data_IF_043416344394
#
_entry.id   IF_043416344394
#
_cell.length_a   1.000
_cell.length_b   1.000
_cell.length_c   1.000
_cell.angle_alpha   90.00
_cell.angle_beta   90.00
_cell.angle_gamma   90.00
#
_symmetry.space_group_name_H-M   'P 1'
#
loop_
_entity.id
_entity.type
_entity.pdbx_description
1 polymer ?
#
# COMPACT_ATOMS: atom_id res chain seq x y z
N UNK A 1 10.25 -3.66 4.53
CA UNK A 1 9.23 -4.22 4.69
C UNK A 1 7.64 -3.57 3.68
N UNK A 2 7.36 -4.39 2.76
CA UNK A 2 6.42 -3.84 1.88
C UNK A 2 4.96 -3.33 2.21
N UNK A 3 4.32 -2.70 1.86
CA UNK A 3 3.04 -2.10 2.05
C UNK A 3 2.06 -2.74 2.93
N UNK A 4 2.05 -3.84 2.16
CA UNK A 4 0.90 -4.65 2.25
C UNK A 4 1.28 -5.80 3.40
N UNK A 5 2.76 -5.84 4.03
CA UNK A 5 3.06 -6.86 4.69
C UNK A 5 3.14 -6.37 6.48
N UNK A 6 3.42 -4.68 6.60
CA UNK A 6 3.17 -4.13 6.91
C UNK A 6 1.98 -3.37 7.59
N UNK A 7 0.97 -3.19 6.69
CA UNK A 7 -0.31 -3.10 6.72
C UNK A 7 -1.46 -4.56 7.57
N UNK A 8 -0.52 -6.00 7.09
CA UNK A 8 -1.08 -6.74 7.49
C UNK A 8 -0.69 -6.90 8.87
N UNK A 9 0.76 -7.00 9.25
CA UNK A 9 1.20 -6.89 10.74
C UNK A 9 0.37 -6.36 11.53
N UNK A 10 0.49 -4.86 11.30
CA UNK A 10 0.12 -3.53 12.15
C UNK A 10 -1.23 -4.38 12.45
N UNK A 11 -2.19 -4.74 11.22
CA UNK A 11 -3.58 -4.70 11.69
C UNK A 11 -3.68 -5.71 12.59
N UNK A 12 -3.19 -6.96 12.44
CA UNK A 12 -3.08 -8.23 13.46
C UNK A 12 -2.90 -7.94 14.67
N UNK A 13 -1.86 -6.96 14.98
CA UNK A 13 -1.22 -6.49 16.49
C UNK A 13 -2.53 -5.52 17.03
N UNK A 14 -3.06 -4.74 16.40
CA UNK A 14 -4.07 -3.75 16.80
C UNK A 14 -5.53 -4.26 17.02
N UNK A 15 -5.92 -5.62 16.16
CA UNK A 15 -6.91 -6.38 16.60
C UNK A 15 -7.48 -7.77 16.78
N UNK A 16 -7.82 -7.77 18.23
CA UNK A 16 -8.14 -9.48 18.58
C UNK A 16 -9.28 -10.03 17.65
N UNK A 17 -9.32 -10.98 17.08
CA UNK A 17 -10.47 -12.04 16.54
C UNK A 17 -10.52 -10.66 15.22
N UNK A 18 -10.34 -11.03 14.11
CA UNK A 18 -10.23 -10.48 12.92
C UNK A 18 -10.82 -11.18 12.12
N UNK A 19 -12.01 -10.82 11.21
CA UNK A 19 -12.59 -12.05 10.37
C UNK A 19 -11.73 -11.48 8.68
N UNK A 20 -11.51 -11.93 7.86
CA UNK A 20 -11.31 -11.68 6.92
C UNK A 20 -11.54 -10.41 6.10
N UNK A 21 -12.57 -10.26 5.76
CA UNK A 21 -13.38 -9.37 5.42
C UNK A 21 -13.12 -7.95 6.30
N UNK A 22 -12.78 -7.73 7.63
CA UNK A 22 -12.76 -6.87 8.24
C UNK A 22 -10.47 -6.64 8.14
N UNK A 23 -10.24 -7.41 7.78
CA UNK A 23 -8.44 -7.42 7.47
C UNK A 23 -8.28 -6.77 6.24
N UNK A 24 -9.17 -7.19 4.89
CA UNK A 24 -8.71 -6.17 3.87
C UNK A 24 -8.96 -5.01 3.70
N UNK A 25 -10.29 -5.03 4.56
CA UNK A 25 -10.86 -3.25 4.53
C UNK A 25 -10.01 -2.38 5.69
N UNK A 26 -9.32 -3.18 6.44
CA UNK A 26 -8.52 -2.06 7.50
C UNK A 26 -7.02 -1.89 6.40
N UNK A 27 -6.90 -2.99 5.67
CA UNK A 27 -5.31 -2.94 5.30
C UNK A 27 -6.11 -1.78 3.99
N UNK A 28 -6.91 -1.93 3.44
CA UNK A 28 -6.90 -1.04 2.39
C UNK A 28 -7.08 0.41 3.01
N UNK A 29 -8.06 0.64 3.61
CA UNK A 29 -8.09 2.15 4.35
C UNK A 29 -6.38 2.46 5.02
N UNK A 30 -5.69 1.39 5.61
CA UNK A 30 -4.59 2.06 5.82
C UNK A 30 -3.68 2.37 4.72
N UNK A 31 -3.25 1.92 3.54
CA UNK A 31 -3.15 2.26 2.06
C UNK A 31 -3.58 3.87 1.42
N UNK A 32 -4.66 3.75 1.69
CA UNK A 32 -6.04 4.86 1.20
C UNK A 32 -5.30 6.25 2.33
N UNK A 33 -5.56 6.00 3.52
CA UNK A 33 -4.40 7.30 4.60
C UNK A 33 -3.16 7.51 4.26
N UNK A 34 -2.49 6.35 3.61
CA UNK A 34 -0.97 7.21 3.32
C UNK A 34 -1.22 7.44 1.82
N UNK A 35 -2.04 7.61 1.08
CA UNK A 35 -2.25 8.14 -0.09
C UNK A 35 -2.51 9.23 -0.29
N UNK A 36 -3.25 9.48 0.91
CA UNK A 36 -4.12 10.64 1.23
C UNK A 36 -2.83 11.90 1.85
N UNK A 37 -2.06 11.36 3.12
CA UNK A 37 -1.00 11.84 3.49
C UNK A 37 -0.11 12.57 2.73
N UNK A 38 0.12 11.54 1.71
CA UNK A 38 1.12 12.07 0.72
C UNK A 38 0.51 13.17 -0.48
N UNK A 39 -0.47 13.17 -0.50
CA UNK A 39 -1.38 14.29 -1.40
C UNK A 39 -1.52 15.46 -0.70
N UNK A 40 -1.95 15.46 0.73
CA UNK A 40 -2.19 16.84 1.45
C UNK A 40 -0.80 17.42 1.98
N UNK A 41 0.36 16.76 1.81
CA UNK A 41 1.81 17.63 1.92
C UNK A 41 2.31 17.83 0.32
N UNK A 42 1.59 17.84 -0.59
CA UNK A 42 1.99 17.66 -2.07
C UNK A 42 1.15 18.87 -2.78
N UNK A 43 -0.03 19.77 -1.84
CA UNK A 43 -0.48 20.66 -3.00
C UNK A 43 0.15 21.87 -3.67
N UNK A 44 1.39 21.88 -3.80
CA UNK A 44 2.42 22.57 -4.63
C UNK A 44 2.74 22.02 -6.31
N UNK A 45 2.84 20.54 -6.08
CA UNK A 45 3.44 19.90 -7.37
C UNK A 45 2.24 18.58 -8.06
N UNK A 46 1.49 19.10 -7.99
CA UNK A 46 0.30 17.13 -8.82
C UNK A 46 0.24 17.33 -9.84
N UNK A 47 0.86 18.07 -11.23
CA UNK A 47 0.71 17.86 -12.14
C UNK A 47 2.10 16.90 -13.05
N UNK A 48 2.75 16.69 -12.13
CA UNK A 48 4.30 16.80 -12.31
C UNK A 48 4.87 15.20 -12.17
N UNK A 49 3.88 14.18 -11.58
CA UNK A 49 4.50 12.97 -11.24
C UNK A 49 4.20 11.98 -12.95
N UNK A 50 3.39 12.28 -13.65
CA UNK A 50 3.55 11.41 -14.81
C UNK A 50 4.91 11.66 -15.81
N UNK A 51 4.76 13.05 -15.96
CA UNK A 51 5.61 13.63 -16.89
C UNK A 51 7.13 13.67 -16.29
N UNK A 52 7.26 13.90 -15.09
CA UNK A 52 8.68 14.14 -14.69
C UNK A 52 9.00 12.55 -14.60
N UNK A 53 8.39 11.77 -14.27
CA UNK A 53 9.10 10.63 -14.07
C UNK A 53 9.33 9.73 -15.62
N UNK A 54 8.90 10.19 -16.90
CA UNK A 54 9.67 9.80 -17.93
C UNK A 54 10.75 10.83 -18.19
N UNK A 55 10.65 12.41 -18.22
CA UNK A 55 12.39 12.89 -17.56
C UNK A 55 13.46 12.57 -16.88
N UNK A 56 13.10 11.85 -15.81
CA UNK A 56 14.03 11.16 -15.21
C UNK A 56 13.94 10.17 -15.32
N UNK A 57 13.29 9.10 -16.14
CA UNK A 57 13.79 7.95 -16.52
C UNK A 57 15.21 8.42 -17.55
N UNK A 58 14.85 9.09 -18.06
CA UNK A 58 16.01 9.22 -19.34
C UNK A 58 17.27 9.87 -18.52
N UNK A 59 17.43 10.78 -17.30
CA UNK A 59 18.56 11.22 -17.37
C UNK A 59 19.18 10.15 -16.14
N UNK A 60 18.11 9.41 -15.28
CA UNK A 60 18.59 8.82 -13.76
C UNK A 60 19.60 7.16 -14.32
N UNK A 61 20.28 7.38 -15.26
CA UNK A 61 21.57 5.99 -15.12
C UNK A 61 22.49 6.79 -14.42
N UNK A 62 22.47 7.75 -13.81
CA UNK A 62 24.01 8.70 -12.78
C UNK A 62 23.77 8.12 -11.66
N UNK A 63 22.76 8.39 -10.63
CA UNK A 63 22.54 8.90 -9.39
C UNK A 63 21.86 7.37 -8.75
N UNK A 64 22.77 6.71 -8.47
CA UNK A 64 22.57 5.72 -7.22
C UNK A 64 22.04 5.44 -5.46
N UNK A 65 21.19 6.98 -5.68
CA UNK A 65 20.93 7.00 -4.11
C UNK A 65 19.30 7.17 -3.76
N UNK A 66 18.50 7.20 -5.51
CA UNK A 66 17.29 7.08 -5.55
C UNK A 66 16.19 5.23 -5.10
N UNK A 67 17.50 4.45 -4.73
CA UNK A 67 16.58 3.18 -4.49
C UNK A 67 15.66 3.45 -3.32
N UNK A 68 15.64 4.18 -2.49
CA UNK A 68 14.44 4.16 -1.35
C UNK A 68 13.47 4.74 -1.34
N UNK A 69 13.53 5.84 -2.48
CA UNK A 69 12.24 6.60 -2.96
C UNK A 69 11.24 5.71 -4.23
N UNK A 70 11.61 4.91 -4.78
CA UNK A 70 10.64 4.13 -5.64
C UNK A 70 10.13 2.97 -5.53
N UNK A 71 10.47 2.26 -3.97
CA UNK A 71 9.74 1.15 -3.79
C UNK A 71 8.62 2.18 -2.22
N UNK A 72 8.96 3.05 -2.07
CA UNK A 72 7.79 3.99 -1.06
C UNK A 72 6.72 4.19 -1.86
N UNK A 73 6.77 4.55 -2.80
CA UNK A 73 5.97 5.10 -3.92
C UNK A 73 4.89 3.68 -4.49
N UNK A 74 5.92 2.61 -4.85
CA UNK A 74 4.65 1.35 -5.79
C UNK A 74 4.05 0.81 -4.64
N UNK A 75 4.67 0.67 -3.46
CA UNK A 75 3.78 -0.13 -2.02
C UNK A 75 2.44 0.58 -1.72
N UNK A 76 2.26 2.08 -2.43
CA UNK A 76 1.06 2.05 -2.19
C UNK A 76 0.00 2.29 -3.33
N UNK A 77 0.56 2.05 -4.27
CA UNK A 77 -0.15 1.71 -6.14
C UNK A 77 -0.95 0.01 -5.50
N UNK A 78 -0.51 -0.77 -4.47
CA UNK A 78 -1.12 -1.98 -4.05
C UNK A 78 -2.38 -1.95 -3.71
N UNK A 79 -3.74 -2.62 -3.88
CA UNK A 79 -4.79 -3.06 -3.40
C UNK A 79 -4.46 -4.39 -2.45
N UNK A 80 -5.06 -4.51 -1.55
CA UNK A 80 -5.17 -5.89 -0.80
C UNK A 80 -6.20 -6.83 -1.75
N UNK A 81 -5.71 -8.08 -1.50
CA UNK A 81 -6.55 -8.65 -2.48
C UNK A 81 -6.74 -9.77 -1.30
N UNK A 82 -7.60 -10.95 -1.33
CA UNK A 82 -7.96 -12.21 -0.84
C UNK A 82 -7.89 -13.26 -2.19
N UNK A 83 -7.34 -14.21 -2.20
CA UNK A 83 -7.21 -15.49 -2.98
C UNK A 83 -7.75 -17.31 -1.45
N UNK A 84 -8.83 -17.54 -2.12
CA UNK A 84 -9.10 -19.16 -1.82
C UNK A 84 -9.02 -19.88 -2.71
N UNK A 85 -8.66 -21.85 -2.25
CA UNK A 85 -9.29 -22.41 -3.40
C UNK A 85 -10.69 -22.92 -3.26
N UNK A 86 -11.08 -22.54 -1.89
CA UNK A 86 -12.59 -22.91 -1.77
C UNK A 86 -13.64 -21.55 -1.36
N UNK A 87 -14.79 -21.39 -1.74
CA UNK A 87 -15.48 -20.11 -1.16
C UNK A 87 -15.37 -20.26 0.30
N UNK A 88 -15.87 -18.86 0.83
CA UNK A 88 -16.04 -18.86 2.23
C UNK A 88 -16.61 -17.65 2.67
N UNK A 89 -17.46 -17.56 4.01
CA UNK A 89 -17.84 -16.17 4.48
C UNK A 89 -16.78 -15.49 5.48
N UNK A 90 -16.69 -14.01 4.74
CA UNK A 90 -15.72 -13.47 4.56
C UNK A 90 -15.62 -12.68 5.96
N UNK A 91 -17.23 -12.54 6.29
CA UNK A 91 -17.40 -12.11 7.59
C UNK A 91 -17.63 -12.30 8.88
N UNK A 92 -17.74 -13.82 8.75
CA UNK A 92 -17.92 -14.87 9.83
C UNK A 92 -16.34 -15.90 9.81
N UNK A 93 -15.45 -15.76 9.10
CA UNK A 93 -14.20 -16.99 8.82
C UNK A 93 -13.24 -16.00 9.62
N UNK A 94 -12.61 -16.00 10.31
CA UNK A 94 -11.41 -15.60 11.77
C UNK A 94 -10.22 -15.74 10.55
N UNK A 95 -9.81 -14.87 10.87
CA UNK A 95 -8.23 -14.83 10.30
C UNK A 95 -7.51 -16.26 11.41
N UNK A 96 -6.67 -17.28 10.59
CA UNK A 96 -5.88 -17.94 12.15
C UNK A 96 -4.54 -17.37 11.79
N UNK A 97 -4.37 -17.20 13.04
CA UNK A 97 -2.93 -16.44 13.52
C UNK A 97 -2.40 -17.60 14.13
#
# INVERSE_FOLDING_TARGET
>A
MGALTYSFIQTLEQETKLTYGRLIMRMHNKIQEAKKGLRLNGANETQVCFYEIVKKVIITAALHHHRTCLMHFIGLVQEPQLSSSEPFDIHSKLVAI
#
